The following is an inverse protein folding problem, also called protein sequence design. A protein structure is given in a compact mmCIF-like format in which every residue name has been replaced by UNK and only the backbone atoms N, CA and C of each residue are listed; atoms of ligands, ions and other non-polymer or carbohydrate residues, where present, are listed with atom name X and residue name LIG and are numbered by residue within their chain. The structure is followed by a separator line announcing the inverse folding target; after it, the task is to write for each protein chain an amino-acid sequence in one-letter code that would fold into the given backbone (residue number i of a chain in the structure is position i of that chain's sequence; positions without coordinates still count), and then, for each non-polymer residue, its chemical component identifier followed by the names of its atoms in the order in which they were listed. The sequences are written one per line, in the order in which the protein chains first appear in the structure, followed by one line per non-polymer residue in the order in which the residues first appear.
data_IF_115738388291
#
_entry.id   IF_115738388291
#
_cell.length_a   1.000
_cell.length_b   1.000
_cell.length_c   1.000
_cell.angle_alpha   90.00
_cell.angle_beta   90.00
_cell.angle_gamma   90.00
#
_symmetry.space_group_name_H-M   'P 1'
#
loop_
_entity.id
_entity.type
_entity.pdbx_description
1 polymer ?
#
# COMPACT_ATOMS: atom_id res chain seq x y z
N UNK A 1 -22.19 -21.77 -3.70
CA UNK A 1 -21.88 -20.51 -5.30
C UNK A 1 -22.36 -19.33 -4.70
N UNK A 2 -22.93 -19.15 -3.89
CA UNK A 2 -23.85 -17.89 -3.62
C UNK A 2 -23.03 -17.44 -2.49
N UNK A 3 -22.35 -18.06 -1.67
CA UNK A 3 -22.09 -18.16 -0.71
C UNK A 3 -20.41 -17.14 -1.46
N UNK A 4 -19.69 -18.09 -1.90
CA UNK A 4 -18.38 -17.76 -2.50
C UNK A 4 -18.11 -16.22 -3.49
N UNK A 5 -19.62 -15.99 -4.25
CA UNK A 5 -20.00 -14.61 -4.60
C UNK A 5 -20.12 -13.69 -4.15
N UNK A 6 -20.60 -13.81 -2.71
CA UNK A 6 -20.89 -12.92 -2.08
C UNK A 6 -19.59 -12.29 -1.36
N UNK A 7 -18.49 -13.21 -0.62
CA UNK A 7 -17.64 -13.52 -0.19
C UNK A 7 -16.58 -12.67 -1.05
N UNK A 8 -16.38 -12.59 -2.38
CA UNK A 8 -15.33 -11.93 -3.11
C UNK A 8 -16.11 -11.00 -3.59
N UNK A 9 -17.28 -10.79 -3.70
CA UNK A 9 -17.67 -8.88 -3.69
C UNK A 9 -17.40 -8.41 -2.15
N UNK A 10 -17.37 -8.43 -1.08
CA UNK A 10 -17.66 -7.85 -0.12
C UNK A 10 -16.26 -7.71 0.18
N UNK A 11 -15.19 -8.29 -0.37
CA UNK A 11 -13.52 -8.70 -0.03
C UNK A 11 -12.96 -7.23 -1.50
N UNK A 12 -13.95 -7.36 -2.10
CA UNK A 12 -13.35 -6.37 -3.27
C UNK A 12 -13.99 -5.30 -3.17
N UNK A 13 -14.86 -4.95 -2.41
CA UNK A 13 -15.07 -3.85 -1.47
C UNK A 13 -14.79 -3.60 -0.64
N UNK A 14 -14.22 -4.27 0.23
CA UNK A 14 -13.37 -3.76 1.30
C UNK A 14 -11.74 -3.41 0.60
N UNK A 15 -11.46 -4.42 0.00
CA UNK A 15 -10.21 -3.07 -1.00
C UNK A 15 -9.99 -2.18 -2.10
N UNK A 16 -11.10 -1.65 -2.03
CA UNK A 16 -11.34 -0.75 -3.00
C UNK A 16 -11.78 1.01 -1.56
N UNK A 17 -12.37 -0.02 -0.88
CA UNK A 17 -12.63 1.21 0.52
C UNK A 17 -10.99 1.81 1.04
N UNK A 18 -10.18 0.43 0.98
CA UNK A 18 -8.73 0.92 1.64
C UNK A 18 -7.89 1.70 0.41
N UNK A 19 -8.30 1.39 -0.67
CA UNK A 19 -7.35 1.92 -1.53
C UNK A 19 -7.86 3.58 -1.60
N UNK A 20 -9.12 3.72 -1.13
CA UNK A 20 -9.83 5.60 -1.40
C UNK A 20 -9.24 5.84 -0.61
N UNK A 21 -9.24 5.29 1.13
CA UNK A 21 -8.25 5.70 1.99
C UNK A 21 -6.88 6.18 1.88
N UNK A 22 -6.29 5.18 1.21
CA UNK A 22 -4.79 5.58 0.66
C UNK A 22 -4.22 6.84 0.18
N UNK A 23 -4.84 6.54 -1.30
CA UNK A 23 -5.67 7.61 -1.85
C UNK A 23 -5.34 8.75 -1.08
N UNK A 24 -6.49 9.34 -0.70
CA UNK A 24 -6.72 10.43 0.68
C UNK A 24 -5.24 10.25 1.80
N UNK A 25 -4.47 9.71 2.02
CA UNK A 25 -3.94 9.58 2.87
C UNK A 25 -2.29 9.76 2.00
N UNK A 26 -2.13 9.50 1.08
CA UNK A 26 -1.08 10.23 0.10
C UNK A 26 -0.85 11.32 -0.06
N UNK A 27 -2.16 12.04 -0.44
CA UNK A 27 -2.27 13.37 -1.04
C UNK A 27 -2.76 13.98 0.30
N UNK A 28 -2.53 13.74 1.00
CA UNK A 28 -2.20 14.70 2.27
C UNK A 28 -1.07 14.54 2.90
N UNK A 29 -0.43 13.25 3.09
CA UNK A 29 0.88 13.20 3.33
C UNK A 29 2.23 13.51 2.52
N UNK A 30 2.26 13.02 1.40
CA UNK A 30 2.96 13.37 0.15
C UNK A 30 2.49 13.43 -1.36
N UNK A 31 2.14 14.48 -1.38
CA UNK A 31 0.98 14.87 -2.48
C UNK A 31 2.81 15.04 -3.91
N UNK A 32 3.32 15.01 -3.12
CA UNK A 32 4.64 15.59 -4.35
C UNK A 32 4.51 14.19 -5.39
N UNK A 33 4.40 12.74 -4.61
CA UNK A 33 4.75 11.66 -5.14
C UNK A 33 3.36 11.05 -5.42
N UNK A 34 2.74 11.09 -5.31
CA UNK A 34 0.87 11.36 -5.11
C UNK A 34 0.97 10.65 -6.94
N UNK A 35 0.55 9.51 -7.41
CA UNK A 35 -0.09 9.40 -8.83
C UNK A 35 -1.27 7.99 -8.76
N UNK A 36 -1.91 8.35 -9.51
CA UNK A 36 -3.14 6.86 -9.39
C UNK A 36 -2.34 5.85 -9.79
N UNK A 37 -1.68 5.59 -10.66
CA UNK A 37 -0.58 4.31 -10.59
C UNK A 37 -0.02 4.08 -10.00
N UNK A 38 0.64 5.12 -9.08
CA UNK A 38 1.64 4.35 -7.97
C UNK A 38 0.50 3.98 -7.00
N UNK A 39 -0.79 4.16 -6.69
CA UNK A 39 -1.22 3.75 -5.65
C UNK A 39 -2.18 2.28 -6.22
N UNK A 40 -2.39 2.37 -7.49
CA UNK A 40 -2.65 1.35 -8.58
C UNK A 40 -1.83 -0.10 -8.05
N UNK A 41 -0.48 0.55 -8.31
CA UNK A 41 0.62 -0.60 -8.36
C UNK A 41 0.78 -1.42 -6.90
N UNK A 42 1.00 -0.65 -5.86
CA UNK A 42 1.04 -1.00 -4.40
C UNK A 42 -0.40 -2.43 -4.32
N UNK A 43 -1.43 -2.21 -5.29
CA UNK A 43 -2.29 -2.54 -4.47
C UNK A 43 -2.57 -3.85 -5.34
N UNK A 44 -1.26 -4.05 -6.08
CA UNK A 44 -1.64 -5.23 -7.12
C UNK A 44 -1.34 -6.62 -6.27
N UNK A 45 -0.25 -6.32 -5.44
CA UNK A 45 0.11 -6.87 -4.56
C UNK A 45 0.51 -6.65 -3.45
N UNK A 46 0.58 -7.28 -2.38
CA UNK A 46 0.42 -6.99 -0.48
C UNK A 46 2.10 -6.65 -0.42
N UNK A 47 2.84 -7.42 -1.64
CA UNK A 47 4.17 -7.12 -1.51
C UNK A 47 4.78 -6.29 -2.80
N UNK A 48 5.90 -5.32 -2.34
CA UNK A 48 6.30 -4.33 -3.74
C UNK A 48 7.64 -4.37 -3.90
N UNK A 49 8.40 -4.66 -4.89
CA UNK A 49 9.95 -4.05 -4.94
C UNK A 49 9.83 -2.86 -6.13
N UNK A 50 11.06 -2.53 -5.72
CA UNK A 50 11.40 -0.92 -6.32
C UNK A 50 11.57 -1.58 -8.13
N UNK A 51 11.97 -2.88 -8.32
CA UNK A 51 11.96 -3.27 -10.15
C UNK A 51 10.48 -3.36 -10.29
N UNK A 52 9.54 -2.98 -9.30
CA UNK A 52 8.22 -3.24 -9.83
C UNK A 52 8.03 -1.98 -10.23
N UNK A 53 8.26 -0.77 -9.83
CA UNK A 53 7.83 0.64 -10.30
C UNK A 53 8.63 0.46 -11.69
N UNK A 54 9.87 0.25 -11.75
CA UNK A 54 10.60 0.47 -13.12
C UNK A 54 10.33 -0.43 -14.19
N UNK A 55 9.60 -1.87 -14.15
CA UNK A 55 9.29 -2.48 -15.10
C UNK A 55 7.88 -2.21 -15.48
N UNK A 56 7.24 -1.41 -14.93
CA UNK A 56 6.14 -0.67 -15.13
C UNK A 56 5.91 0.39 -15.69
N UNK A 57 7.29 1.58 -15.84
CA UNK A 57 7.63 2.03 -16.24
C UNK A 57 6.94 3.48 -15.92
N UNK A 58 6.88 3.26 -14.83
CA UNK A 58 6.35 4.43 -14.15
C UNK A 58 7.36 5.36 -13.65
N UNK A 59 8.65 5.08 -13.02
CA UNK A 59 9.67 5.93 -12.66
C UNK A 59 11.31 5.08 -12.64
N UNK A 60 12.33 6.05 -12.83
CA UNK A 60 14.07 5.75 -12.88
C UNK A 60 13.73 4.57 -11.39
N UNK A 61 15.12 3.94 -11.35
CA UNK A 61 15.40 3.08 -10.03
C UNK A 61 15.14 4.20 -8.76
N UNK A 62 16.10 5.65 -8.87
CA UNK A 62 16.11 6.41 -7.67
C UNK A 62 14.71 6.42 -7.48
N UNK A 63 14.28 7.59 -8.44
CA UNK A 63 12.84 7.61 -8.04
C UNK A 63 11.93 6.83 -7.05
N UNK A 64 11.98 5.27 -8.04
CA UNK A 64 10.99 3.95 -7.12
C UNK A 64 11.50 3.82 -5.67
N UNK A 65 12.88 3.99 -5.25
CA UNK A 65 13.26 3.61 -4.02
C UNK A 65 12.22 4.54 -3.39
N UNK A 66 12.82 6.18 -3.70
CA UNK A 66 12.52 7.41 -2.95
C UNK A 66 10.98 7.52 -3.03
N UNK A 67 10.05 6.63 -3.45
CA UNK A 67 8.67 7.14 -3.59
C UNK A 67 8.50 5.53 -2.47
N UNK A 68 8.82 4.41 -2.41
CA UNK A 68 8.68 3.23 -1.90
C UNK A 68 8.79 3.55 0.01
N UNK A 69 9.95 4.53 -0.18
CA UNK A 69 10.88 4.73 1.37
C UNK A 69 9.82 5.89 2.01
N UNK A 70 9.24 6.91 1.32
CA UNK A 70 8.32 7.61 1.37
C UNK A 70 6.88 7.07 1.67
N UNK A 71 6.50 6.49 1.33
CA UNK A 71 5.05 5.06 1.62
C UNK A 71 5.61 4.51 2.99
N UNK A 72 6.72 4.21 3.04
CA UNK A 72 7.09 3.10 4.33
C UNK A 72 6.80 4.64 5.47
N UNK A 73 7.30 5.51 5.37
CA UNK A 73 7.28 6.77 6.05
C UNK A 73 5.81 7.46 6.34
N UNK A 74 5.42 7.28 5.77
CA UNK A 74 3.40 7.67 6.12
C UNK A 74 2.67 6.56 6.66
N UNK A 75 3.39 5.65 7.02
CA UNK A 75 2.84 4.51 7.38
C UNK A 75 2.45 3.59 6.50
N UNK A 76 1.48 3.85 5.27
CA UNK A 76 1.28 3.22 3.89
C UNK A 76 1.87 1.61 3.71
N UNK A 77 3.55 1.55 3.61
CA UNK A 77 4.16 0.41 3.98
C UNK A 77 5.63 0.41 4.53
N UNK A 78 5.39 -1.23 5.12
CA UNK A 78 6.45 -1.17 5.62
C UNK A 78 7.44 -2.16 4.97
N UNK A 79 9.12 -0.98 4.99
CA UNK A 79 10.27 -2.28 4.59
C UNK A 79 10.48 -3.13 5.31
N UNK A 80 11.09 -3.77 4.19
CA UNK A 80 11.73 -5.13 5.09
C UNK A 80 13.28 -5.92 4.62
N UNK A 81 13.64 -6.21 4.81
CA UNK A 81 15.22 -6.76 4.08
C UNK A 81 15.24 -8.17 4.05
N UNK A 82 15.02 -8.67 2.91
CA UNK A 82 15.28 -10.31 2.59
C UNK A 82 16.58 -10.63 2.14
N UNK A 83 17.65 -10.78 2.60
CA UNK A 83 19.08 -10.72 1.61
C UNK A 83 19.76 -9.58 1.42
N UNK A 84 19.79 -9.46 0.42
CA UNK A 84 20.20 -8.47 -0.31
C UNK A 84 18.96 -7.40 -1.11
N UNK A 85 17.95 -7.98 -1.18
CA UNK A 85 16.52 -7.60 -1.12
C UNK A 85 15.78 -6.86 -0.18
N UNK A 86 15.45 -5.49 -1.25
CA UNK A 86 13.99 -4.62 -0.08
C UNK A 86 12.90 -5.33 -0.69
N UNK A 87 11.54 -5.54 0.35
CA UNK A 87 10.78 -5.94 -0.07
C UNK A 87 9.46 -4.69 0.82
N UNK A 88 8.70 -4.03 -0.15
CA UNK A 88 8.11 -3.19 0.85
C UNK A 88 6.42 -3.79 0.76
N UNK A 89 6.29 -4.28 2.18
CA UNK A 89 5.00 -4.61 2.64
C UNK A 89 3.73 -4.08 2.93
N UNK A 90 2.89 -4.05 2.22
CA UNK A 90 1.52 -3.35 2.67
C UNK A 90 0.55 -4.27 3.82
N UNK A 91 0.79 -3.68 5.29
CA UNK A 91 0.32 -4.67 6.31
C UNK A 91 -1.36 -4.79 6.05
N UNK A 92 -2.25 -3.71 5.86
CA UNK A 92 -3.35 -3.59 5.62
C UNK A 92 -3.67 -4.06 4.58
N UNK A 93 -3.45 -4.52 3.52
CA UNK A 93 -3.57 -5.02 2.32
C UNK A 93 -3.28 -6.75 2.52
N UNK A 94 -2.20 -7.00 3.18
CA UNK A 94 -2.26 -8.26 3.42
C UNK A 94 -2.93 -8.74 4.04
N UNK A 95 -3.31 -8.18 5.30
CA UNK A 95 -4.65 -8.74 6.73
C UNK A 95 -6.12 -8.52 5.78
N UNK A 96 -6.08 -7.72 4.79
CA UNK A 96 -7.39 -8.57 4.10
C UNK A 96 -7.63 -9.26 3.09
N UNK A 97 -6.45 -9.59 2.33
CA UNK A 97 -6.16 -10.45 1.60
C UNK A 97 -5.95 -11.65 2.32
N UNK A 98 -5.50 -11.76 3.40
CA UNK A 98 -5.11 -13.32 4.08
C UNK A 98 -6.15 -13.69 5.46
N UNK A 99 -7.35 -12.53 5.47
CA UNK A 99 -8.34 -13.19 5.77
C UNK A 99 -9.78 -13.21 6.02
N UNK A 100 -10.76 -13.78 6.71
CA UNK A 100 -12.19 -13.52 6.16
C UNK A 100 -12.58 -11.86 6.59
N UNK A 101 -11.42 -11.18 7.07
CA UNK A 101 -12.24 -10.09 8.09
C UNK A 101 -12.13 -9.05 6.77
N UNK A 102 -12.79 -8.05 6.71
CA UNK A 102 -13.33 -6.87 5.86
C UNK A 102 -12.55 -5.35 6.21
N UNK A 103 -12.95 -5.04 7.64
CA UNK A 103 -12.54 -4.33 8.40
C UNK A 103 -10.88 -3.74 8.53
N UNK A 104 -10.48 -2.61 8.11
CA UNK A 104 -9.22 -2.17 8.43
C UNK A 104 -9.15 -0.64 9.21
N UNK A 105 -7.89 -0.47 9.97
CA UNK A 105 -7.86 0.95 10.61
C UNK A 105 -7.40 1.86 9.36
N UNK A 106 -8.23 3.01 9.87
CA UNK A 106 -7.52 4.07 9.21
C UNK A 106 -5.86 4.24 9.22
N UNK A 107 -4.82 4.78 8.52
CA UNK A 107 -3.48 4.82 8.59
C UNK A 107 -3.62 6.42 9.71
N UNK A 108 -2.26 5.99 10.08
CA UNK A 108 -1.92 7.29 11.46
C UNK A 108 -1.41 8.27 10.43
N UNK A 109 -1.79 9.15 11.07
CA UNK A 109 -1.43 10.77 10.63
C UNK A 109 -0.27 10.48 11.02
N UNK A 110 1.27 11.47 10.05
CA UNK A 110 2.33 11.63 10.69
C UNK A 110 2.72 11.81 11.96
N UNK A 111 1.42 13.41 12.36
CA UNK A 111 2.10 13.28 14.04
C UNK A 111 1.78 11.92 14.80
N UNK A 112 0.75 10.94 14.38
CA UNK A 112 0.51 10.08 15.65
C UNK A 112 2.05 9.12 15.00
N UNK A 113 2.61 9.17 13.71
CA UNK A 113 4.01 7.88 13.93
C UNK A 113 5.03 8.94 14.41
N UNK A 114 4.71 10.16 14.28
CA UNK A 114 6.52 10.69 14.95
C UNK A 114 6.17 10.81 16.73
N UNK A 115 5.13 10.36 17.46
CA UNK A 115 4.66 10.72 19.07
C UNK A 115 4.94 9.61 19.09
N UNK A 116 5.32 8.45 18.45
CA UNK A 116 5.39 7.11 18.91
C UNK A 116 7.04 6.78 19.03
N UNK A 117 7.87 7.83 18.61
CA UNK A 117 9.49 7.63 18.17
C UNK A 117 9.77 8.41 19.62
#
# INVERSE_FOLDING_TARGET
VEETALWTTTKIAAIRQLQEHTVAHVKQHAPKIYSRELVDLIFVSPYTRIQHLTEQGLVQREAASRYLKTLAEIGVLQERRYGREKLFIHPKLMRLVSTDDNAFEPYDTVEQILSRI
#
